data_IF_343838977377
#
_entry.id   IF_343838977377
#
_cell.length_a   1.000
_cell.length_b   1.000
_cell.length_c   1.000
_cell.angle_alpha   90.00
_cell.angle_beta   90.00
_cell.angle_gamma   90.00
#
_symmetry.space_group_name_H-M   'P 1'
#
loop_
_entity.id
_entity.type
_entity.pdbx_description
1 polymer ?
#
# COMPACT_ATOMS: atom_id res chain seq x y z
N UNK A 1 -20.74 21.08 16.70
CA UNK A 1 -20.67 21.57 15.46
C UNK A 1 -21.95 22.49 15.47
N UNK A 2 -22.12 23.58 14.49
CA UNK A 2 -23.32 24.37 14.64
C UNK A 2 -24.14 23.74 12.90
N UNK A 3 -25.44 23.82 13.09
CA UNK A 3 -25.78 24.04 11.67
C UNK A 3 -25.49 24.54 10.26
N UNK A 4 -24.71 25.96 10.39
CA UNK A 4 -24.18 26.86 9.35
C UNK A 4 -23.25 26.01 8.90
N UNK A 5 -22.47 25.33 9.82
CA UNK A 5 -21.06 24.90 9.65
C UNK A 5 -21.11 23.01 8.58
N UNK A 6 -22.38 22.63 9.26
CA UNK A 6 -22.35 21.57 8.39
C UNK A 6 -22.97 21.62 6.78
N UNK A 7 -23.56 23.12 7.11
CA UNK A 7 -23.98 23.51 5.67
C UNK A 7 -23.03 23.54 4.64
N UNK A 8 -22.04 24.66 5.18
CA UNK A 8 -20.83 25.17 4.90
C UNK A 8 -19.94 24.00 4.03
N UNK A 9 -20.39 22.82 4.66
CA UNK A 9 -19.01 21.73 4.43
C UNK A 9 -19.54 21.27 2.96
N UNK A 10 -20.84 20.88 3.31
CA UNK A 10 -21.32 20.12 2.87
C UNK A 10 -21.24 21.24 1.20
N UNK A 11 -21.36 22.08 1.03
CA UNK A 11 -21.44 23.09 0.13
C UNK A 11 -20.20 23.28 -0.66
N UNK A 12 -18.75 22.78 0.43
CA UNK A 12 -17.24 22.77 0.01
C UNK A 12 -16.97 21.07 -0.47
N UNK A 13 -17.63 20.15 0.22
CA UNK A 13 -18.01 18.79 -0.68
C UNK A 13 -18.69 19.04 -1.89
N UNK A 14 -19.35 19.56 -2.66
CA UNK A 14 -20.46 19.66 -3.89
C UNK A 14 -19.66 20.57 -4.86
N UNK A 15 -18.67 21.55 -4.36
CA UNK A 15 -18.14 22.02 -5.02
C UNK A 15 -16.81 21.45 -5.13
N UNK A 16 -16.08 20.51 -4.50
CA UNK A 16 -14.96 19.97 -4.78
C UNK A 16 -15.14 18.79 -5.99
N UNK A 17 -16.47 18.07 -5.43
CA UNK A 17 -17.03 17.07 -6.85
C UNK A 17 -17.20 17.64 -7.78
N UNK A 18 -17.59 19.16 -8.33
CA UNK A 18 -18.07 19.83 -9.58
C UNK A 18 -16.41 19.98 -10.12
N UNK A 19 -15.29 20.50 -9.48
CA UNK A 19 -14.15 20.92 -9.94
C UNK A 19 -13.75 19.25 -10.46
N UNK A 20 -13.74 18.50 -9.62
CA UNK A 20 -12.99 17.04 -10.17
C UNK A 20 -13.73 16.48 -11.76
N UNK A 21 -14.78 16.74 -11.66
CA UNK A 21 -15.41 16.49 -12.75
C UNK A 21 -15.20 17.42 -14.36
N UNK A 22 -14.84 18.29 -13.57
CA UNK A 22 -14.64 19.76 -14.48
C UNK A 22 -13.14 19.52 -15.02
N UNK A 23 -12.19 19.26 -14.17
CA UNK A 23 -10.80 18.89 -14.44
C UNK A 23 -10.78 17.27 -15.33
N UNK A 24 -11.22 16.66 -14.63
CA UNK A 24 -11.17 15.31 -15.39
C UNK A 24 -11.95 14.98 -16.95
N UNK A 25 -12.64 15.90 -17.59
CA UNK A 25 -13.06 16.49 -18.66
C UNK A 25 -12.19 17.27 -19.69
N UNK A 26 -11.44 18.15 -18.78
CA UNK A 26 -10.53 18.91 -19.68
C UNK A 26 -9.34 18.13 -20.08
N UNK A 27 -9.28 17.07 -19.13
CA UNK A 27 -8.19 16.41 -19.34
C UNK A 27 -8.03 14.94 -20.15
N UNK A 28 -9.44 14.59 -20.58
CA UNK A 28 -9.61 14.02 -22.04
C UNK A 28 -9.36 14.28 -22.97
N UNK A 29 -9.78 15.69 -23.24
CA UNK A 29 -9.56 16.71 -24.26
C UNK A 29 -7.86 16.82 -24.83
N UNK A 30 -7.51 17.31 -23.53
CA UNK A 30 -5.77 18.05 -23.84
C UNK A 30 -4.74 16.92 -23.54
N UNK A 31 -4.23 16.67 -24.73
CA UNK A 31 -3.25 15.33 -25.05
C UNK A 31 -2.09 15.55 -24.61
N UNK A 32 -1.69 16.64 -24.72
CA UNK A 32 -0.17 16.88 -25.03
C UNK A 32 -0.06 18.34 -24.86
N UNK A 33 -0.14 19.49 -24.20
CA UNK A 33 0.12 20.71 -23.98
C UNK A 33 -0.09 21.37 -22.50
N UNK A 34 0.98 22.25 -22.16
CA UNK A 34 0.69 22.89 -20.41
C UNK A 34 -0.47 23.54 -20.53
N UNK A 35 -1.25 23.07 -18.91
CA UNK A 35 -2.21 23.71 -18.84
C UNK A 35 -2.72 25.27 -19.03
N UNK A 36 -3.51 26.09 -19.66
CA UNK A 36 -3.69 27.20 -19.74
C UNK A 36 -4.20 28.02 -18.28
N UNK A 37 -3.54 28.71 -18.26
CA UNK A 37 -3.69 30.06 -16.83
C UNK A 37 -5.20 29.56 -16.69
N UNK A 38 -6.24 29.21 -16.84
CA UNK A 38 -7.59 28.91 -16.16
C UNK A 38 -7.36 27.48 -15.30
N UNK A 39 -6.98 26.81 -15.89
CA UNK A 39 -6.80 25.46 -15.76
C UNK A 39 -5.94 25.59 -13.91
N UNK A 40 -4.58 26.42 -14.03
CA UNK A 40 -4.07 26.09 -12.96
C UNK A 40 -4.45 27.06 -11.65
N UNK A 41 -5.27 28.07 -12.05
CA UNK A 41 -6.32 28.58 -11.30
C UNK A 41 -6.91 27.82 -10.74
N UNK A 42 -7.76 27.03 -11.64
CA UNK A 42 -8.99 26.25 -10.79
C UNK A 42 -7.99 25.21 -10.08
N UNK A 43 -7.27 23.89 -10.94
CA UNK A 43 -6.36 23.51 -9.59
C UNK A 43 -6.11 23.92 -8.42
N UNK A 44 -5.79 25.47 -8.13
CA UNK A 44 -5.29 26.09 -7.00
C UNK A 44 -6.52 26.13 -5.80
N UNK A 45 -7.36 26.27 -6.75
CA UNK A 45 -8.81 26.86 -5.97
C UNK A 45 -9.41 25.59 -5.53
N UNK A 46 -9.09 24.37 -6.21
CA UNK A 46 -9.27 23.24 -5.57
C UNK A 46 -8.66 22.65 -4.47
N UNK A 47 -7.07 22.60 -4.45
CA UNK A 47 -6.16 22.57 -3.49
C UNK A 47 -6.98 23.28 -2.06
N UNK A 48 -6.93 24.29 -2.36
CA UNK A 48 -7.96 25.62 -1.09
C UNK A 48 -8.82 25.19 -0.32
N UNK A 49 -9.80 24.69 -1.11
CA UNK A 49 -10.98 23.38 -0.59
C UNK A 49 -10.49 22.05 0.46
N UNK A 50 -9.18 21.44 -0.47
CA UNK A 50 -8.96 20.17 0.06
C UNK A 50 -8.46 20.49 0.92
N UNK A 51 -7.40 21.37 1.29
CA UNK A 51 -6.95 21.89 2.85
C UNK A 51 -7.76 22.49 3.51
N UNK A 52 -8.95 22.91 3.02
CA UNK A 52 -10.09 22.92 4.17
C UNK A 52 -10.76 22.09 4.77
N UNK A 53 -11.74 21.38 3.81
CA UNK A 53 -12.04 20.06 4.39
C UNK A 53 -11.23 19.04 4.87
N UNK A 54 -9.68 18.74 4.97
CA UNK A 54 -9.01 18.07 5.11
C UNK A 54 -8.51 18.85 6.67
N UNK A 55 -8.27 19.90 6.92
CA UNK A 55 -8.47 20.42 8.27
C UNK A 55 -9.63 20.54 9.30
N UNK A 56 -10.84 20.44 8.62
CA UNK A 56 -11.95 20.55 9.48
C UNK A 56 -12.09 18.99 9.66
N UNK A 57 -11.78 17.70 8.83
CA UNK A 57 -11.66 15.88 9.14
C UNK A 57 -10.92 16.02 10.18
N UNK A 58 -10.16 16.61 10.50
CA UNK A 58 -9.10 16.67 12.00
C UNK A 58 -9.54 17.06 12.57
N UNK A 59 -10.64 17.75 13.25
CA UNK A 59 -10.70 18.96 14.10
C UNK A 59 -12.47 17.91 14.57
N UNK A 60 -12.60 17.05 13.71
CA UNK A 60 -13.68 16.04 14.12
C UNK A 60 -13.52 14.78 14.74
N UNK A 61 -11.97 14.21 14.19
CA UNK A 61 -11.41 13.03 14.23
C UNK A 61 -10.31 13.18 15.37
N UNK A 62 -10.15 14.42 16.04
CA UNK A 62 -8.90 14.31 17.02
C UNK A 62 -8.82 13.96 18.04
N UNK A 63 -8.56 12.72 18.35
CA UNK A 63 -7.65 12.29 19.59
C UNK A 63 -6.39 11.52 19.19
N UNK A 64 -5.90 10.81 17.79
CA UNK A 64 -5.25 10.28 17.50
C UNK A 64 -4.01 10.25 16.36
N UNK A 65 -4.43 11.45 15.85
CA UNK A 65 -3.31 11.54 14.32
C UNK A 65 -2.12 12.88 14.94
N UNK A 66 -0.78 12.63 14.27
CA UNK A 66 0.13 13.49 14.84
C UNK A 66 0.12 14.92 14.83
N UNK A 67 0.91 16.14 15.32
CA UNK A 67 0.42 17.55 15.09
C UNK A 67 0.87 18.19 13.85
N UNK A 68 1.70 17.19 12.91
CA UNK A 68 2.14 17.90 12.04
C UNK A 68 1.43 17.84 11.08
N UNK A 69 1.31 18.97 9.89
CA UNK A 69 0.56 19.23 9.12
C UNK A 69 0.68 18.20 7.46
N UNK A 70 1.64 17.14 8.11
CA UNK A 70 1.57 16.21 7.49
C UNK A 70 0.62 15.36 6.38
N UNK A 71 0.50 15.01 5.18
CA UNK A 71 -0.51 14.02 4.83
C UNK A 71 -0.23 12.86 4.74
N UNK A 72 -0.52 11.84 4.49
CA UNK A 72 0.12 10.53 4.59
C UNK A 72 -1.17 9.43 3.38
N UNK A 73 -0.73 9.71 2.30
CA UNK A 73 -1.65 8.02 1.61
C UNK A 73 -0.58 6.85 1.64
N UNK A 74 -1.63 6.03 1.50
CA UNK A 74 -1.10 4.58 1.53
C UNK A 74 -1.86 3.43 0.73
N UNK A 75 -1.20 2.84 -0.38
CA UNK A 75 -1.85 1.81 -0.81
C UNK A 75 -1.00 0.44 -1.37
N UNK A 76 -1.94 -0.41 -1.50
CA UNK A 76 -1.25 -1.51 -2.20
C UNK A 76 -1.43 -2.23 -3.47
N UNK A 77 -0.34 -1.61 -4.18
CA UNK A 77 -0.85 -2.18 -5.66
C UNK A 77 -0.24 -3.81 -6.05
N UNK A 78 -0.97 -4.00 -6.76
CA UNK A 78 -0.92 -5.61 -7.20
C UNK A 78 0.66 -5.67 -7.36
N UNK A 79 1.13 -6.93 -7.01
CA UNK A 79 2.36 -7.57 -7.41
C UNK A 79 3.78 -6.90 -7.32
N UNK A 80 3.35 -5.98 -6.42
CA UNK A 80 4.53 -4.70 -5.64
C UNK A 80 4.06 -4.74 -4.10
N UNK A 81 5.67 -4.15 -3.37
CA UNK A 81 5.33 -3.88 -2.23
C UNK A 81 4.45 -2.82 -1.91
N UNK A 82 3.42 -2.49 -0.69
CA UNK A 82 3.05 -1.44 0.13
C UNK A 82 3.90 -0.17 -0.25
N UNK A 83 3.29 0.51 -0.93
CA UNK A 83 3.41 2.19 -0.94
C UNK A 83 2.63 3.16 -0.49
N UNK A 84 3.87 3.79 0.07
CA UNK A 84 2.96 5.16 1.05
C UNK A 84 3.53 6.31 0.37
N UNK A 85 2.72 7.53 0.50
CA UNK A 85 3.02 8.83 -0.08
C UNK A 85 2.82 9.71 0.95
N UNK A 86 4.31 10.30 1.33
CA UNK A 86 4.09 11.28 2.63
C UNK A 86 4.00 12.76 2.14
N UNK A 87 3.47 13.80 2.41
CA UNK A 87 3.52 15.01 2.37
C UNK A 87 3.56 16.07 3.18
N UNK A 88 5.02 16.74 3.86
CA UNK A 88 5.16 17.40 4.86
C UNK A 88 5.39 18.63 4.56
N UNK A 89 4.51 19.49 4.96
CA UNK A 89 4.55 20.93 4.97
C UNK A 89 6.18 21.53 5.20
N UNK A 90 6.84 22.22 4.39
CA UNK A 90 7.98 22.77 5.38
C UNK A 90 7.85 23.47 6.35
N UNK A 91 8.94 24.19 7.28
CA UNK A 91 8.31 24.89 8.01
C UNK A 91 8.02 25.90 8.27
N UNK A 92 8.20 27.24 6.66
CA UNK A 92 7.47 28.21 6.12
C UNK A 92 6.79 28.53 5.68
N UNK A 93 5.88 26.89 5.49
CA UNK A 93 4.50 26.93 4.98
C UNK A 93 4.37 27.02 3.67
N UNK A 94 5.10 27.93 2.75
CA UNK A 94 5.54 28.10 1.18
C UNK A 94 5.65 27.09 0.53
N UNK A 95 6.08 25.61 0.81
CA UNK A 95 6.14 24.59 -0.42
C UNK A 95 6.25 23.36 1.18
N UNK A 96 5.89 22.25 -0.11
CA UNK A 96 6.10 20.80 0.51
C UNK A 96 7.31 19.77 0.30
N UNK A 97 7.20 19.22 1.18
CA UNK A 97 8.26 18.02 0.94
C UNK A 97 7.32 17.06 0.72
N UNK A 98 7.49 16.19 -0.80
CA UNK A 98 6.41 15.20 -1.16
C UNK A 98 7.61 13.71 -1.26
N UNK A 99 7.77 12.64 -0.14
CA UNK A 99 8.55 11.46 -0.86
C UNK A 99 7.51 10.37 -0.43
N UNK A 100 7.77 9.74 -1.60
CA UNK A 100 7.19 8.54 -2.04
C UNK A 100 8.40 7.03 -1.32
N UNK A 101 7.62 6.19 -0.60
CA UNK A 101 8.72 5.28 0.19
C UNK A 101 7.82 3.59 -0.16
N UNK A 102 8.77 2.84 0.21
CA UNK A 102 8.08 1.85 -0.41
C UNK A 102 8.25 0.56 0.57
N UNK A 103 6.96 -0.37 0.91
CA UNK A 103 7.82 -1.07 2.39
C UNK A 103 8.66 -2.28 1.58
N UNK A 104 9.83 -2.51 2.51
CA UNK A 104 10.65 -3.46 2.59
C UNK A 104 10.34 -4.86 3.20
N UNK A 105 9.63 -4.70 3.80
CA UNK A 105 9.55 -6.27 4.63
C UNK A 105 9.90 -6.07 6.22
N UNK A 106 10.56 -5.02 6.63
CA UNK A 106 11.00 -4.51 7.74
C UNK A 106 10.76 -2.90 7.88
N UNK A 107 10.30 -2.25 7.11
CA UNK A 107 9.89 -0.79 7.51
C UNK A 107 9.99 -0.18 5.88
N UNK A 108 9.75 1.02 6.11
CA UNK A 108 10.00 1.71 5.03
C UNK A 108 11.05 2.53 4.33
N UNK A 109 11.07 2.43 3.08
CA UNK A 109 12.64 2.83 2.48
C UNK A 109 12.11 4.08 1.90
N UNK A 110 12.87 5.43 1.76
CA UNK A 110 12.49 6.01 0.53
C UNK A 110 12.61 5.85 -0.53
N UNK A 111 11.80 6.05 -1.60
CA UNK A 111 12.50 5.86 -3.24
C UNK A 111 12.63 7.34 -3.84
N UNK A 112 11.67 8.41 -3.36
CA UNK A 112 11.38 9.46 -4.38
C UNK A 112 11.13 10.44 -3.26
N UNK A 113 11.80 11.75 -3.54
CA UNK A 113 11.90 13.13 -2.78
C UNK A 113 12.28 13.77 -3.49
N UNK A 114 10.79 14.97 -3.32
CA UNK A 114 10.68 16.19 -4.39
C UNK A 114 10.39 17.45 -3.34
N UNK A 115 10.30 18.15 -3.83
CA UNK A 115 9.79 20.05 -3.49
C UNK A 115 8.85 20.20 -4.60
N UNK A 116 7.50 20.32 -3.99
CA UNK A 116 6.34 20.90 -4.50
C UNK A 116 5.53 21.98 -3.80
N UNK A 117 5.50 22.68 -4.54
CA UNK A 117 4.34 24.29 -4.24
C UNK A 117 3.18 24.20 -3.89
N UNK A 118 2.24 22.94 -4.52
CA UNK A 118 0.94 23.30 -4.00
C UNK A 118 0.65 21.33 -3.60
N UNK A 119 -0.51 21.18 -3.29
CA UNK A 119 -0.80 19.97 -2.73
C UNK A 119 -2.15 19.33 -2.96
N UNK A 120 -3.01 19.08 -3.52
CA UNK A 120 -4.50 18.45 -3.97
C UNK A 120 -4.24 17.03 -4.00
N UNK A 121 -5.00 16.64 -2.97
CA UNK A 121 -5.24 15.20 -2.76
C UNK A 121 -7.13 14.57 -3.15
N UNK A 122 -7.12 14.05 -3.96
CA UNK A 122 -8.58 13.43 -4.59
C UNK A 122 -8.29 11.71 -4.92
N UNK A 123 -8.92 10.96 -4.47
CA UNK A 123 -9.41 9.60 -3.75
C UNK A 123 -10.82 9.28 -4.40
N UNK A 124 -10.83 8.64 -5.22
CA UNK A 124 -12.45 8.05 -5.80
C UNK A 124 -13.06 7.44 -5.35
N UNK A 125 -12.07 6.37 -4.33
CA UNK A 125 -12.69 5.48 -3.62
C UNK A 125 -13.00 5.27 -1.91
N UNK A 126 -13.57 4.91 -1.22
CA UNK A 126 -13.56 4.37 0.39
C UNK A 126 -12.18 4.18 0.80
N UNK A 127 -11.86 4.80 1.73
CA UNK A 127 -10.14 4.87 2.16
C UNK A 127 -10.21 3.61 2.97
N UNK A 128 -9.72 2.75 2.35
CA UNK A 128 -9.39 1.60 2.60
C UNK A 128 -8.48 1.50 4.43
N UNK A 129 -7.41 2.47 4.07
CA UNK A 129 -6.61 3.18 5.28
C UNK A 129 -6.88 4.30 5.43
N UNK A 130 -8.14 4.56 6.56
CA UNK A 130 -8.64 5.85 6.78
C UNK A 130 -7.46 6.31 7.85
N UNK A 131 -6.70 5.34 8.49
CA UNK A 131 -5.04 5.75 9.42
C UNK A 131 -4.11 4.81 8.46
N UNK A 132 -3.16 5.13 7.84
CA UNK A 132 -2.28 4.23 7.68
C UNK A 132 -1.73 3.44 8.67
N UNK A 133 -1.64 2.07 8.54
CA UNK A 133 -0.71 1.26 9.66
C UNK A 133 0.29 0.71 8.93
N UNK A 134 0.99 0.72 9.28
CA UNK A 134 2.48 -0.40 9.43
C UNK A 134 2.14 -1.82 8.60
N UNK A 135 2.28 -2.63 7.39
CA UNK A 135 2.16 -3.31 6.84
C UNK A 135 2.92 -4.49 7.92
N UNK A 136 2.59 -5.53 8.18
CA UNK A 136 3.23 -6.68 9.42
C UNK A 136 4.63 -7.23 8.45
N UNK A 137 5.63 -6.73 9.44
CA UNK A 137 6.85 -7.56 8.81
C UNK A 137 6.89 -8.71 8.73
N UNK A 138 8.03 -9.40 7.84
CA UNK A 138 7.96 -10.58 7.48
C UNK A 138 8.91 -11.23 9.07
N UNK A 139 9.26 -10.84 9.72
CA UNK A 139 9.24 -11.41 11.22
C UNK A 139 8.42 -11.89 11.60
N UNK A 140 6.88 -11.09 11.84
CA UNK A 140 6.03 -11.09 12.13
C UNK A 140 5.31 -12.16 11.62
N UNK A 141 5.42 -12.02 10.21
CA UNK A 141 4.82 -12.69 9.06
C UNK A 141 5.56 -14.88 9.51
N UNK A 142 6.03 -14.47 9.75
CA UNK A 142 6.51 -16.32 10.04
C UNK A 142 6.86 -16.27 11.32
N UNK A 143 6.52 -15.41 12.00
CA UNK A 143 6.13 -15.74 13.80
C UNK A 143 4.51 -16.64 13.16
N UNK A 144 3.78 -15.69 12.76
CA UNK A 144 2.57 -17.02 12.56
C UNK A 144 2.20 -17.76 11.29
N UNK A 145 3.20 -18.54 10.49
CA UNK A 145 2.98 -19.14 10.32
C UNK A 145 3.66 -20.64 10.96
N UNK A 146 5.06 -20.01 12.47
CA UNK A 146 5.71 -21.24 12.84
C UNK A 146 4.95 -21.84 13.87
N UNK A 147 5.01 -23.35 13.64
CA UNK A 147 4.54 -24.30 14.89
C UNK A 147 3.04 -24.42 14.30
N UNK A 148 2.60 -23.99 13.41
CA UNK A 148 1.16 -24.16 12.73
C UNK A 148 0.87 -25.18 11.95
N UNK A 149 2.36 -26.09 11.67
CA UNK A 149 2.04 -27.11 10.68
C UNK A 149 1.45 -28.77 11.28
N UNK A 150 1.51 -28.32 12.84
CA UNK A 150 0.48 -29.14 13.55
C UNK A 150 -1.02 -29.43 12.85
N UNK A 151 -1.44 -28.24 12.99
CA UNK A 151 -2.64 -27.89 12.15
C UNK A 151 -3.45 -28.83 10.99
N UNK A 152 -4.15 -29.74 10.84
CA UNK A 152 -4.64 -30.44 9.59
C UNK A 152 -4.49 -28.96 8.44
N UNK A 153 -4.96 -27.55 8.57
CA UNK A 153 -4.94 -27.19 8.16
C UNK A 153 -4.13 -25.65 8.26
N UNK A 154 -2.74 -25.89 8.13
CA UNK A 154 -2.11 -25.11 8.70
C UNK A 154 -2.18 -23.53 7.66
N UNK A 155 -1.97 -22.35 8.50
CA UNK A 155 -1.79 -20.94 7.56
C UNK A 155 -0.44 -20.95 7.09
N UNK A 156 -0.45 -20.35 5.70
CA UNK A 156 0.62 -20.27 5.10
C UNK A 156 0.58 -18.76 4.69
N UNK A 157 1.65 -18.36 4.20
CA UNK A 157 2.15 -17.18 3.10
C UNK A 157 1.76 -16.95 1.64
N UNK A 158 1.06 -16.61 1.32
CA UNK A 158 0.71 -17.16 -0.15
C UNK A 158 1.28 -15.52 -0.64
N UNK A 159 2.07 -15.43 -1.58
CA UNK A 159 2.52 -14.24 -2.33
C UNK A 159 1.75 -13.80 -4.03
N UNK A 160 1.66 -12.86 -4.44
CA UNK A 160 0.82 -12.48 -5.28
C UNK A 160 1.52 -13.04 -6.44
N UNK A 161 0.99 -13.70 -7.65
CA UNK A 161 1.17 -14.72 -8.51
C UNK A 161 1.60 -12.87 -9.63
N UNK A 162 3.09 -13.05 -10.01
CA UNK A 162 3.77 -12.78 -11.01
C UNK A 162 2.93 -12.90 -12.33
N UNK A 163 2.55 -14.56 -12.84
CA UNK A 163 2.00 -15.18 -13.76
C UNK A 163 1.13 -15.88 -12.63
N UNK A 164 -0.03 -16.66 -13.67
CA UNK A 164 -0.85 -17.57 -13.13
C UNK A 164 0.10 -18.92 -12.64
N UNK A 165 1.00 -19.19 -13.25
CA UNK A 165 1.87 -20.52 -12.86
C UNK A 165 3.39 -20.17 -11.87
N UNK A 166 3.34 -19.00 -11.46
CA UNK A 166 4.63 -18.60 -9.80
C UNK A 166 4.21 -17.65 -9.36
N UNK A 167 2.83 -18.55 -8.64
CA UNK A 167 2.18 -18.14 -6.81
C UNK A 167 3.41 -19.11 -6.40
N UNK A 168 3.79 -18.28 -5.51
CA UNK A 168 4.75 -18.63 -4.72
C UNK A 168 3.71 -19.14 -3.06
N UNK A 169 3.98 -20.01 -2.58
CA UNK A 169 3.18 -20.10 -0.89
C UNK A 169 4.67 -20.47 -0.24
N UNK A 170 5.06 -20.26 1.43
CA UNK A 170 5.53 -20.52 1.80
C UNK A 170 4.90 -20.62 3.23
N UNK A 171 5.54 -22.22 3.73
CA UNK A 171 5.18 -22.38 5.24
C UNK A 171 6.55 -23.00 5.84
N UNK A 172 6.27 -22.86 6.99
CA UNK A 172 7.21 -23.32 8.27
C UNK A 172 6.70 -24.92 8.54
N UNK A 173 7.55 -25.85 8.24
CA UNK A 173 7.60 -27.15 8.97
C UNK A 173 8.60 -27.35 9.74
N UNK A 174 7.72 -28.01 11.13
CA UNK A 174 9.07 -27.87 12.69
C UNK A 174 9.91 -27.06 12.07
N UNK A 175 9.50 -25.84 12.12
CA UNK A 175 10.41 -24.40 11.94
C UNK A 175 11.53 -24.05 10.79
N UNK A 176 11.26 -25.33 10.12
CA UNK A 176 11.79 -25.08 8.61
C UNK A 176 10.85 -24.30 7.30
N UNK A 177 11.31 -23.08 7.15
CA UNK A 177 10.65 -22.73 5.72
C UNK A 177 10.98 -23.14 4.59
N UNK A 178 10.02 -23.36 3.81
CA UNK A 178 9.62 -24.01 2.66
C UNK A 178 9.39 -23.27 1.80
N UNK A 179 9.57 -22.95 0.73
CA UNK A 179 8.82 -22.57 -0.34
C UNK A 179 8.52 -22.80 -1.35
N UNK A 180 7.38 -23.07 -2.04
CA UNK A 180 6.87 -24.07 -2.91
C UNK A 180 6.25 -22.92 -4.15
N UNK A 181 6.94 -22.97 -5.40
CA UNK A 181 6.11 -22.38 -6.46
C UNK A 181 4.85 -23.50 -7.02
N UNK A 182 3.59 -22.85 -7.26
CA UNK A 182 2.62 -23.72 -8.12
C UNK A 182 3.04 -24.62 -8.91
N UNK A 183 3.89 -23.97 -10.22
CA UNK A 183 4.08 -25.21 -11.04
C UNK A 183 5.19 -25.55 -10.85
N UNK A 184 6.05 -25.49 -9.75
CA UNK A 184 7.32 -25.81 -9.11
C UNK A 184 7.43 -27.47 -9.13
N UNK A 185 8.35 -28.15 -9.38
CA UNK A 185 8.35 -30.18 -9.08
C UNK A 185 8.94 -30.12 -7.63
N UNK A 186 9.18 -29.37 -6.73
CA UNK A 186 9.93 -29.22 -5.76
C UNK A 186 9.69 -27.86 -4.73
N UNK A 187 10.05 -28.08 -3.34
CA UNK A 187 10.14 -27.09 -2.60
C UNK A 187 11.17 -26.94 -2.47
N UNK A 188 11.56 -25.83 -1.46
CA UNK A 188 13.21 -25.05 -1.11
C UNK A 188 13.31 -24.74 0.05
N UNK A 189 14.40 -24.54 0.62
CA UNK A 189 14.70 -23.87 2.15
C UNK A 189 14.61 -22.51 1.61
N UNK A 190 14.01 -21.56 2.46
CA UNK A 190 14.48 -19.91 1.81
C UNK A 190 15.06 -19.72 2.70
N UNK A 191 15.84 -18.86 2.46
CA UNK A 191 16.78 -17.57 3.59
C UNK A 191 15.61 -16.43 3.45
N UNK A 192 16.29 -15.74 4.57
CA UNK A 192 15.80 -14.11 5.25
C UNK A 192 15.99 -13.28 3.68
N UNK A 193 16.62 -12.90 3.13
CA UNK A 193 17.18 -12.13 1.91
C UNK A 193 16.40 -12.88 0.95
N UNK A 194 16.15 -14.36 0.61
CA UNK A 194 15.15 -14.74 -0.77
C UNK A 194 13.91 -13.90 -0.49
N UNK A 195 13.15 -14.42 1.08
CA UNK A 195 11.96 -13.51 1.57
C UNK A 195 11.99 -11.51 0.94
N UNK A 196 12.97 -11.57 1.18
CA UNK A 196 12.70 -9.99 0.97
C UNK A 196 12.74 -9.65 -0.46
N UNK A 197 13.42 -10.68 -1.38
CA UNK A 197 13.85 -10.92 -2.73
C UNK A 197 12.23 -10.88 -3.04
N UNK A 198 11.76 -12.05 -2.76
CA UNK A 198 10.03 -12.22 -3.25
C UNK A 198 8.74 -11.32 -2.80
N UNK A 199 9.12 -10.89 -1.58
CA UNK A 199 8.36 -9.69 -1.10
C UNK A 199 8.30 -8.31 -2.18
N UNK A 200 9.53 -8.11 -2.78
CA UNK A 200 9.95 -6.97 -3.80
C UNK A 200 9.60 -7.09 -4.90
N UNK A 201 9.30 -8.40 -5.35
CA UNK A 201 9.12 -8.70 -6.50
C UNK A 201 7.48 -8.87 -6.47
N UNK A 202 7.05 -9.78 -5.57
CA UNK A 202 5.88 -10.12 -5.76
C UNK A 202 4.63 -9.15 -4.42
N UNK A 203 5.14 -8.37 -4.01
CA UNK A 203 4.29 -7.65 -3.10
C UNK A 203 3.96 -8.31 -1.24
N UNK A 204 3.52 -8.02 -0.86
CA UNK A 204 3.14 -8.37 0.67
C UNK A 204 2.35 -9.58 0.63
N UNK A 205 2.86 -10.45 0.84
CA UNK A 205 2.34 -11.85 0.72
C UNK A 205 0.98 -11.78 2.21
N UNK A 206 -0.13 -12.56 1.70
CA UNK A 206 -1.51 -12.63 2.39
C UNK A 206 -1.53 -13.72 3.26
N UNK A 207 -1.71 -13.96 4.57
CA UNK A 207 -2.16 -15.44 5.61
C UNK A 207 -3.26 -15.88 4.91
N UNK A 208 -3.11 -17.05 4.25
CA UNK A 208 -4.40 -18.15 3.97
C UNK A 208 -4.01 -19.70 4.90
N UNK A 209 -5.68 -20.17 4.57
CA UNK A 209 -5.50 -21.41 4.95
C UNK A 209 -4.50 -22.53 3.45
N UNK A 210 -4.14 -23.84 3.85
CA UNK A 210 -3.50 -23.92 3.08
C UNK A 210 -4.29 -24.80 2.34
N UNK A 211 -5.57 -25.11 2.64
CA UNK A 211 -6.84 -25.57 1.91
C UNK A 211 -7.19 -24.36 0.57
N UNK A 212 -7.11 -23.37 0.88
CA UNK A 212 -7.51 -22.36 -0.29
C UNK A 212 -6.35 -22.31 -1.49
N UNK A 213 -5.36 -22.80 -0.84
CA UNK A 213 -4.36 -22.46 -1.92
C UNK A 213 -4.72 -23.98 -2.94
N UNK A 214 -3.60 -23.88 -4.21
CA UNK A 214 -3.65 -24.50 -4.87
C UNK A 214 -2.69 -26.65 -4.45
N UNK A 215 -1.62 -26.29 -3.35
CA UNK A 215 -1.16 -26.97 -2.92
C UNK A 215 -1.85 -27.87 -1.59
N UNK A 216 -1.19 -28.15 -1.31
CA UNK A 216 -1.77 -29.81 -0.47
C UNK A 216 -0.09 -29.68 0.46
N UNK A 217 0.09 -30.83 1.18
CA UNK A 217 0.55 -30.75 2.61
C UNK A 217 2.10 -31.85 1.60
N UNK A 218 1.39 -32.49 0.92
CA UNK A 218 2.05 -33.71 0.25
C UNK A 218 3.51 -32.55 -0.83
N UNK A 219 3.36 -31.20 -1.14
CA UNK A 219 3.82 -30.57 -1.82
C UNK A 219 5.57 -30.36 -0.93
N UNK A 220 5.09 -30.31 0.86
CA UNK A 220 5.85 -29.79 1.46
C UNK A 220 6.65 -30.64 2.26
N UNK A 221 6.20 -32.36 2.24
CA UNK A 221 6.89 -32.81 3.41
C UNK A 221 8.18 -33.97 2.50
N UNK A 222 8.35 -33.96 1.08
CA UNK A 222 9.38 -34.79 0.24
C UNK A 222 10.70 -33.82 0.97
N UNK A 223 11.82 -35.29 1.25
CA UNK A 223 12.72 -34.73 1.67
C UNK A 223 13.54 -33.63 0.47
N UNK A 224 14.21 -32.14 0.49
CA UNK A 224 14.85 -31.64 -0.52
C UNK A 224 16.04 -32.35 -1.07
N UNK A 225 16.10 -32.73 -1.82
CA UNK A 225 17.54 -32.84 -2.38
C UNK A 225 18.71 -31.85 -2.46
N UNK A 226 19.18 -32.16 -1.44
CA UNK A 226 20.81 -32.15 -1.34
C UNK A 226 21.40 -30.55 -2.24
N UNK A 227 21.75 -29.84 -2.09
CA UNK A 227 22.26 -28.53 -3.00
C UNK A 227 23.74 -29.41 -3.41
N UNK A 228 24.06 -30.48 -3.66
CA UNK A 228 25.38 -30.77 -3.97
C UNK A 228 25.51 -32.19 -5.19
N UNK A 229 24.89 -32.30 -5.60
CA UNK A 229 24.84 -32.74 -7.13
C UNK A 229 24.24 -31.67 -8.12
N UNK A 230 25.10 -30.42 -9.08
CA UNK A 230 25.61 -30.64 -10.11
C UNK A 230 26.98 -29.38 -10.02
#
# INVERSE_FOLDING_TARGET
>A
MTSSQQRALATLRDIDASFHRLLERVAKDDATASPPEPIATLRRARSQIDATLFAHQRRTEDTTLPASGSCVLQWDPPQTPPRRLVLDPDSEGDSWTRRELEWTGSGWRVCGRDTIDDVAISAPAERRYPNPVNPPTIDTLLEWIRGGWTNPDPEVLVFDATSPTEQGVLVAVDDELRYHERDGHRWYTVTEDELYHHLQQQGQPTLQPLSETALTRQHFTPSPLNNDDW
#
